data_IF_673684948659
#
_entry.id   IF_673684948659
#
_cell.length_a   1.000
_cell.length_b   1.000
_cell.length_c   1.000
_cell.angle_alpha   90.00
_cell.angle_beta   90.00
_cell.angle_gamma   90.00
#
_symmetry.space_group_name_H-M   'P 1'
#
loop_
_entity.id
_entity.type
_entity.pdbx_description
1 polymer ?
#
# COMPACT_ATOMS: atom_id res chain seq x y z
N UNK A 1 -3.13 8.49 14.20
CA UNK A 1 -4.37 8.78 15.19
C UNK A 1 -5.59 8.18 15.02
N UNK A 2 -6.52 7.82 16.18
CA UNK A 2 -7.34 6.79 16.15
C UNK A 2 -8.53 7.51 16.67
N UNK A 3 -9.69 7.19 15.56
CA UNK A 3 -10.87 7.85 15.42
C UNK A 3 -12.01 6.96 16.15
N UNK A 4 -12.99 7.41 16.62
CA UNK A 4 -14.56 6.19 16.28
C UNK A 4 -15.25 7.22 15.59
N UNK A 5 -15.90 6.45 14.54
CA UNK A 5 -17.17 6.94 13.85
C UNK A 5 -18.49 6.63 14.54
N UNK A 6 -19.67 7.77 14.26
CA UNK A 6 -20.89 7.57 15.07
C UNK A 6 -21.47 6.04 15.11
N UNK A 7 -21.02 5.45 13.99
CA UNK A 7 -21.48 3.65 13.74
C UNK A 7 -20.48 2.86 14.59
N UNK A 8 -19.88 3.20 15.47
CA UNK A 8 -18.68 2.74 16.32
C UNK A 8 -17.69 1.81 15.41
N UNK A 9 -17.73 2.27 14.60
CA UNK A 9 -16.52 1.96 13.62
C UNK A 9 -15.07 2.49 13.92
N UNK A 10 -13.89 1.72 14.36
CA UNK A 10 -12.63 1.98 14.82
C UNK A 10 -11.79 2.58 13.27
N UNK A 11 -11.31 3.80 13.45
CA UNK A 11 -10.57 4.30 12.13
C UNK A 11 -9.03 4.42 12.95
N UNK A 12 -8.26 3.96 12.16
CA UNK A 12 -6.26 4.73 12.41
C UNK A 12 -5.99 5.27 11.16
N UNK A 13 -5.64 6.61 11.30
CA UNK A 13 -4.84 7.33 10.43
C UNK A 13 -3.09 6.76 11.01
N UNK A 14 -2.39 6.62 9.67
CA UNK A 14 -1.19 6.39 9.79
C UNK A 14 -0.31 7.59 9.15
N UNK A 15 -0.15 8.47 9.45
CA UNK A 15 0.47 9.83 8.94
C UNK A 15 2.02 9.27 8.42
N UNK A 16 2.28 7.97 8.16
CA UNK A 16 3.58 7.53 7.63
C UNK A 16 3.12 6.95 6.07
N UNK A 17 2.24 6.42 6.47
CA UNK A 17 1.78 5.63 5.29
C UNK A 17 0.77 7.07 4.46
N UNK A 18 0.76 7.70 4.73
CA UNK A 18 -0.80 8.85 4.27
C UNK A 18 -1.72 7.87 4.22
N UNK A 19 -2.49 7.12 4.80
CA UNK A 19 -3.37 5.89 4.68
C UNK A 19 -4.52 5.79 6.05
N UNK A 20 -5.38 5.42 5.98
CA UNK A 20 -6.19 5.06 6.75
C UNK A 20 -6.68 3.74 7.03
N UNK A 21 -6.89 3.40 7.95
CA UNK A 21 -7.30 1.43 8.03
C UNK A 21 -8.86 1.36 8.93
N UNK A 22 -8.89 0.52 8.59
CA UNK A 22 -10.79 0.41 9.08
C UNK A 22 -9.97 -1.10 10.34
N UNK A 23 -10.68 -0.68 11.23
CA UNK A 23 -10.56 -1.65 12.33
C UNK A 23 -10.99 -2.58 13.05
N UNK A 24 -11.99 -2.45 12.93
CA UNK A 24 -13.74 -2.82 13.27
C UNK A 24 -14.80 -2.38 13.93
N UNK A 25 -16.12 -2.46 14.07
CA UNK A 25 -17.41 -1.83 14.52
C UNK A 25 -17.32 -1.65 16.00
N UNK A 26 -16.48 -3.02 16.91
CA UNK A 26 -16.47 -2.69 18.34
C UNK A 26 -14.68 -2.42 17.95
N UNK A 27 -14.26 -1.48 19.44
CA UNK A 27 -13.57 -1.14 20.06
C UNK A 27 -12.46 -2.05 20.50
N UNK A 28 -12.53 -3.36 21.48
CA UNK A 28 -12.00 -5.04 21.97
C UNK A 28 -11.38 -5.79 20.61
N UNK A 29 -12.39 -5.52 19.55
CA UNK A 29 -12.01 -6.74 18.88
C UNK A 29 -11.17 -5.66 17.66
N UNK A 30 -11.29 -4.42 17.23
CA UNK A 30 -10.62 -4.18 16.42
C UNK A 30 -8.87 -3.58 17.01
N UNK A 31 -8.62 -3.66 18.51
CA UNK A 31 -7.64 -3.32 19.33
C UNK A 31 -6.92 -4.94 18.99
N UNK A 32 -7.67 -5.94 18.89
CA UNK A 32 -7.07 -7.02 19.32
C UNK A 32 -6.87 -7.47 17.76
N UNK A 33 -7.54 -6.98 16.41
CA UNK A 33 -7.12 -7.17 15.47
C UNK A 33 -5.70 -6.85 15.32
N UNK A 34 -5.44 -4.91 15.34
CA UNK A 34 -4.31 -4.26 15.43
C UNK A 34 -2.96 -5.07 15.95
N UNK A 35 -3.60 -5.58 17.17
CA UNK A 35 -1.94 -6.15 17.92
C UNK A 35 -2.05 -7.50 17.69
N UNK A 36 -2.66 -8.36 17.24
CA UNK A 36 -3.27 -9.77 17.65
C UNK A 36 -2.72 -10.35 15.90
N UNK A 37 -3.73 -9.67 15.52
CA UNK A 37 -4.50 -10.26 13.90
C UNK A 37 -4.40 -9.04 13.07
N UNK A 38 -3.15 -8.57 12.66
CA UNK A 38 -2.88 -7.55 11.72
C UNK A 38 -3.25 -7.85 10.74
N UNK A 39 -3.82 -8.84 9.82
CA UNK A 39 -3.96 -9.55 8.72
C UNK A 39 -5.23 -9.55 8.43
N UNK A 40 -6.16 -9.03 9.75
CA UNK A 40 -7.97 -8.85 9.28
C UNK A 40 -8.17 -7.85 9.15
N UNK A 41 -7.01 -6.70 9.22
CA UNK A 41 -7.32 -5.03 8.93
C UNK A 41 -7.70 -5.15 7.33
N UNK A 42 -8.11 -3.51 7.46
CA UNK A 42 -8.24 -3.17 5.99
C UNK A 42 -7.88 -1.74 5.60
N UNK A 43 -7.15 -1.48 4.77
CA UNK A 43 -6.97 -0.23 4.56
C UNK A 43 -8.73 0.28 3.84
N UNK A 44 -8.28 1.81 3.83
CA UNK A 44 -9.34 2.67 3.34
C UNK A 44 -8.87 3.16 2.08
N UNK A 45 -9.13 2.65 0.65
CA UNK A 45 -9.20 3.75 -0.45
C UNK A 45 -9.07 5.19 -0.31
N UNK A 46 -8.42 6.55 -0.63
CA UNK A 46 -8.29 7.50 -0.70
C UNK A 46 -9.88 7.99 -1.54
N UNK A 47 -9.44 7.40 -2.54
CA UNK A 47 -10.04 7.62 -4.15
C UNK A 47 -11.59 7.27 -4.12
N UNK A 48 -11.51 6.42 -3.38
CA UNK A 48 -13.17 5.53 -3.50
C UNK A 48 -14.02 5.09 -2.51
N UNK A 49 -13.06 4.72 -1.25
CA UNK A 49 -13.39 4.41 -0.26
C UNK A 49 -13.45 2.75 0.21
N UNK A 50 -13.00 2.37 -0.54
CA UNK A 50 -13.11 0.92 -1.00
C UNK A 50 -12.31 -0.04 0.38
N UNK A 51 -12.74 -0.52 0.87
CA UNK A 51 -11.74 -1.13 1.96
C UNK A 51 -11.40 -2.69 1.04
N UNK A 52 -9.64 -2.41 1.50
CA UNK A 52 -8.92 -3.75 0.54
C UNK A 52 -8.01 -4.18 2.12
N UNK A 53 -8.08 -5.45 2.03
CA UNK A 53 -7.38 -6.16 3.10
C UNK A 53 -5.70 -5.64 2.83
N UNK A 54 -5.72 -6.03 4.02
CA UNK A 54 -3.87 -5.87 4.30
C UNK A 54 -3.07 -6.47 3.53
N UNK A 55 -3.31 -7.81 3.39
CA UNK A 55 -2.32 -8.49 2.43
C UNK A 55 -3.01 -8.52 0.84
N UNK A 56 -3.92 -8.32 0.64
CA UNK A 56 -4.04 -7.60 -1.13
C UNK A 56 -3.36 -6.54 -1.64
N UNK A 57 -3.32 -5.77 -0.06
CA UNK A 57 -2.64 -4.12 -0.44
C UNK A 57 -1.47 -4.44 -0.61
N UNK A 58 -0.90 -5.09 0.14
CA UNK A 58 0.76 -5.41 0.19
C UNK A 58 1.54 -5.92 -1.14
N UNK A 59 -0.40 -7.31 -1.61
CA UNK A 59 0.40 -7.97 -2.62
C UNK A 59 0.43 -7.19 -4.00
N UNK A 60 -0.43 -6.09 -4.54
CA UNK A 60 -0.61 -4.93 -5.36
C UNK A 60 0.51 -4.31 -5.22
N UNK A 61 1.29 -3.91 -4.02
CA UNK A 61 1.73 -3.11 -3.61
C UNK A 61 3.32 -2.98 -4.14
N UNK A 62 3.90 -4.56 -3.77
CA UNK A 62 4.78 -6.15 -4.24
C UNK A 62 4.67 -5.54 -6.01
N UNK A 63 4.12 -6.35 -6.40
CA UNK A 63 3.25 -6.41 -7.82
C UNK A 63 3.94 -5.21 -8.60
N UNK A 64 3.23 -4.16 -7.69
CA UNK A 64 3.46 -2.54 -8.60
C UNK A 64 5.07 -2.21 -8.48
N UNK A 65 5.54 -2.53 -7.46
CA UNK A 65 6.98 -2.63 -7.53
C UNK A 65 8.15 -2.87 -8.48
N UNK A 66 7.67 -4.13 -8.81
CA UNK A 66 8.38 -5.38 -9.75
C UNK A 66 8.44 -4.76 -11.03
N UNK A 67 6.94 -3.87 -11.15
CA UNK A 67 6.87 -3.60 -12.86
C UNK A 67 7.45 -2.07 -13.03
N UNK A 68 7.49 -1.40 -11.84
CA UNK A 68 8.48 -0.16 -12.18
C UNK A 68 9.70 -0.67 -12.06
N UNK A 69 10.33 -1.36 -11.20
CA UNK A 69 11.71 -1.84 -11.62
C UNK A 69 12.28 -2.61 -12.74
N UNK A 70 11.52 -3.37 -13.36
CA UNK A 70 11.19 -3.64 -14.48
C UNK A 70 11.46 -2.93 -15.80
N UNK A 71 10.30 -2.07 -15.45
CA UNK A 71 10.81 -0.64 -16.09
C UNK A 71 11.84 0.42 -16.52
N UNK A 72 12.56 0.82 -15.03
CA UNK A 72 13.65 1.17 -14.88
C UNK A 72 14.73 0.25 -15.53
N UNK A 73 15.10 -0.95 -15.34
CA UNK A 73 16.01 -1.64 -15.59
C UNK A 73 16.00 -1.87 -17.16
N UNK A 74 14.52 -1.68 -17.73
CA UNK A 74 14.54 -1.56 -19.39
C UNK A 74 15.09 -0.33 -20.16
N UNK A 75 14.73 1.08 -19.13
CA UNK A 75 15.12 2.41 -19.49
C UNK A 75 16.44 2.36 -19.64
N UNK A 76 17.45 2.11 -18.22
CA UNK A 76 18.86 2.04 -18.01
C UNK A 76 19.31 1.11 -19.48
N UNK A 77 19.05 -0.05 -19.98
CA UNK A 77 19.41 -1.07 -20.70
C UNK A 77 19.17 -0.52 -22.50
N UNK A 78 17.80 0.44 -22.56
CA UNK A 78 18.13 1.22 -23.56
C UNK A 78 19.31 2.13 -23.84
N UNK A 79 18.86 2.86 -22.99
CA UNK A 79 20.20 4.66 -22.50
C UNK A 79 21.46 3.85 -22.97
N UNK A 80 21.67 2.82 -22.39
CA UNK A 80 23.51 2.01 -22.41
C UNK A 80 23.70 1.98 -23.60
N UNK A 81 22.70 0.82 -24.56
CA UNK A 81 22.82 0.77 -26.03
C UNK A 81 22.95 2.14 -26.52
N UNK A 82 22.21 3.20 -26.79
CA UNK A 82 22.04 4.22 -27.48
C UNK A 82 23.66 4.80 -27.39
N UNK A 83 24.20 4.91 -26.55
CA UNK A 83 25.52 5.68 -26.00
C UNK A 83 26.66 4.84 -26.66
N UNK A 84 26.49 3.75 -26.61
CA UNK A 84 27.49 2.71 -26.49
C UNK A 84 27.48 2.66 -28.23
N UNK A 85 26.65 2.90 -29.29
CA UNK A 85 26.50 2.80 -30.48
C UNK A 85 26.88 3.88 -30.79
N UNK A 86 27.03 5.41 -30.67
CA UNK A 86 27.46 6.67 -30.61
C UNK A 86 29.03 6.30 -30.62
N UNK A 87 29.60 5.76 -30.03
CA UNK A 87 31.13 6.42 -29.80
C UNK A 87 31.93 5.06 -30.39
N UNK A 88 31.15 4.05 -31.00
CA UNK A 88 32.13 3.60 -32.69
C UNK A 88 31.50 3.61 -33.67
N UNK A 89 31.49 5.38 -33.80
CA UNK A 89 30.98 6.05 -35.50
C UNK A 89 31.98 7.05 -35.51
#
# INVERSE_FOLDING_TARGET
MWMLDENKRLLLWNEMENGMMYLRSNLTEGFTNYFIHPDRLCYIMEDNFKMVPVDEFKRQAEEMGDMIWENLLARKYFMTKKFGEEDHA
#
